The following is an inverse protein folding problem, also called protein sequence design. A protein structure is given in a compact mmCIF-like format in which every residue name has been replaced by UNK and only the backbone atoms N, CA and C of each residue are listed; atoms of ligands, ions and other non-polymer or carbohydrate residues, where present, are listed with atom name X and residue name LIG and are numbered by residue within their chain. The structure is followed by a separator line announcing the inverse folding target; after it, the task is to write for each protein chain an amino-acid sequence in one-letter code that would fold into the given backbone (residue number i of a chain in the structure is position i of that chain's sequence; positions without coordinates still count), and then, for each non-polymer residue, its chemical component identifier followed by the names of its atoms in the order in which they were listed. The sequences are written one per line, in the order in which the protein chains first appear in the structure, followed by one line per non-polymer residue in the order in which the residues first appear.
data_IF_362211986154
#
_entry.id   IF_362211986154
#
_cell.length_a   1.000
_cell.length_b   1.000
_cell.length_c   1.000
_cell.angle_alpha   90.00
_cell.angle_beta   90.00
_cell.angle_gamma   90.00
#
_symmetry.space_group_name_H-M   'P 1'
#
loop_
_entity.id
_entity.type
_entity.pdbx_description
1 polymer ?
#
# COMPACT_ATOMS: atom_id res chain seq x y z
N UNK A 1 13.46 -14.92 12.96
CA UNK A 1 14.11 -14.11 13.90
C UNK A 1 14.50 -12.57 13.10
N UNK A 2 14.99 -11.70 13.68
CA UNK A 2 14.99 -10.54 13.02
C UNK A 2 15.66 -9.41 14.17
N UNK A 3 16.82 -8.93 13.39
CA UNK A 3 17.61 -8.17 14.43
C UNK A 3 17.62 -6.45 14.14
N UNK A 4 18.20 -5.71 14.98
CA UNK A 4 18.01 -4.11 14.75
C UNK A 4 19.00 -3.83 15.60
N UNK A 5 20.45 -3.58 15.18
CA UNK A 5 21.71 -3.51 15.90
C UNK A 5 21.68 -4.33 16.72
N UNK A 6 21.08 -4.09 18.61
CA UNK A 6 21.37 -4.58 19.70
C UNK A 6 20.11 -5.23 19.99
N UNK A 7 18.82 -5.19 19.64
CA UNK A 7 17.54 -5.85 19.32
C UNK A 7 17.66 -7.51 18.47
N UNK A 8 16.71 -7.88 19.49
CA UNK A 8 16.23 -9.27 18.46
C UNK A 8 14.83 -9.50 18.64
N UNK A 9 14.26 -10.14 17.47
CA UNK A 9 13.10 -10.08 18.02
C UNK A 9 12.69 -11.41 16.88
N UNK A 10 12.56 -12.37 17.86
CA UNK A 10 11.65 -13.90 17.41
C UNK A 10 10.48 -14.26 17.81
N UNK A 11 10.37 -15.51 17.50
CA UNK A 11 9.42 -16.10 17.58
C UNK A 11 9.62 -17.60 17.16
N UNK A 12 8.92 -18.58 18.15
CA UNK A 12 9.35 -19.91 18.03
C UNK A 12 8.49 -20.64 18.25
N UNK A 13 7.90 -22.16 17.97
CA UNK A 13 7.55 -22.70 18.74
C UNK A 13 8.56 -23.79 19.78
N UNK A 14 7.63 -24.01 20.78
CA UNK A 14 7.88 -24.57 22.22
C UNK A 14 9.18 -25.98 21.52
N UNK A 15 9.22 -26.10 20.25
CA UNK A 15 10.10 -27.55 20.38
C UNK A 15 11.58 -26.63 19.53
N UNK A 16 11.23 -25.41 19.61
CA UNK A 16 12.65 -24.88 19.07
C UNK A 16 13.30 -23.67 20.22
N UNK A 17 12.76 -24.07 21.31
CA UNK A 17 12.73 -23.03 22.53
C UNK A 17 14.70 -23.53 23.13
N UNK A 18 15.14 -24.51 22.96
CA UNK A 18 16.37 -24.93 23.33
C UNK A 18 17.21 -24.30 22.60
N UNK A 19 17.12 -24.80 21.08
CA UNK A 19 17.93 -23.49 20.02
C UNK A 19 18.07 -22.74 20.40
N UNK A 20 16.89 -21.71 20.82
CA UNK A 20 17.00 -20.54 20.85
C UNK A 20 17.59 -19.60 22.40
N UNK A 21 17.98 -20.54 23.05
CA UNK A 21 18.57 -20.39 24.37
C UNK A 21 19.67 -20.41 24.19
N UNK A 22 20.32 -21.51 23.26
CA UNK A 22 21.33 -21.84 22.65
C UNK A 22 22.12 -20.46 21.82
N UNK A 23 21.37 -19.82 21.17
CA UNK A 23 21.58 -18.18 20.73
C UNK A 23 21.45 -17.32 21.96
N UNK A 24 20.40 -17.72 22.50
CA UNK A 24 20.44 -16.18 23.58
C UNK A 24 21.88 -16.44 24.76
N UNK A 25 22.34 -17.45 25.16
CA UNK A 25 23.88 -17.61 26.06
C UNK A 25 24.49 -17.53 25.04
N UNK A 26 25.02 -17.54 23.74
CA UNK A 26 25.96 -17.03 23.13
C UNK A 26 26.49 -15.45 23.17
N UNK A 27 25.06 -15.09 23.32
CA UNK A 27 25.20 -13.68 23.26
C UNK A 27 24.57 -12.90 24.80
N UNK A 28 25.37 -11.92 25.00
CA UNK A 28 25.05 -11.15 26.73
C UNK A 28 24.15 -10.58 26.40
N UNK A 29 22.98 -11.17 26.40
CA UNK A 29 21.49 -10.57 26.56
C UNK A 29 21.27 -9.99 28.19
N UNK A 30 20.95 -8.42 27.71
CA UNK A 30 20.13 -7.70 29.08
C UNK A 30 19.00 -8.09 29.61
N UNK A 31 18.12 -8.18 29.22
CA UNK A 31 16.66 -7.79 28.78
C UNK A 31 15.82 -9.05 27.56
N UNK A 32 15.00 -10.04 28.32
CA UNK A 32 13.82 -10.77 27.73
C UNK A 32 12.25 -10.14 27.69
N UNK A 33 11.83 -9.70 27.20
CA UNK A 33 10.56 -9.14 26.81
C UNK A 33 9.57 -10.04 26.19
N UNK A 34 8.53 -10.00 26.42
CA UNK A 34 7.50 -11.14 25.81
C UNK A 34 6.36 -10.01 25.73
N UNK A 35 5.33 -10.00 24.90
CA UNK A 35 4.65 -9.36 24.13
C UNK A 35 3.54 -8.64 25.82
N UNK A 36 3.27 -7.63 25.77
CA UNK A 36 3.53 -6.70 25.08
C UNK A 36 4.72 -5.92 25.12
N UNK A 37 5.84 -5.70 24.04
CA UNK A 37 7.13 -5.00 24.28
C UNK A 37 7.12 -3.66 23.20
N UNK A 38 8.15 -2.86 23.20
CA UNK A 38 8.35 -2.24 22.09
C UNK A 38 9.85 -2.95 21.40
N UNK A 39 9.50 -2.74 19.85
CA UNK A 39 10.89 -3.38 19.09
C UNK A 39 10.76 -2.20 17.96
N UNK A 40 11.65 -1.44 17.67
CA UNK A 40 11.97 -0.48 16.33
C UNK A 40 11.05 0.88 16.88
N UNK A 41 10.41 1.27 18.06
CA UNK A 41 10.16 2.49 18.54
C UNK A 41 8.39 2.02 18.43
N UNK A 42 7.82 0.82 17.62
CA UNK A 42 6.24 0.14 17.66
C UNK A 42 6.57 -0.63 18.72
N UNK A 43 4.48 -0.32 19.62
CA UNK A 43 4.70 -1.17 20.23
C UNK A 43 3.67 -2.77 19.48
N UNK A 44 4.12 -3.78 20.33
CA UNK A 44 4.11 -5.01 19.64
C UNK A 44 2.87 -5.67 21.01
N UNK A 45 1.58 -5.88 20.60
CA UNK A 45 0.81 -6.72 21.35
C UNK A 45 0.48 -7.98 20.71
N UNK A 46 0.52 -8.99 21.55
CA UNK A 46 0.28 -10.12 21.13
C UNK A 46 -1.12 -10.64 22.25
N UNK A 47 -2.72 -10.88 21.43
CA UNK A 47 -3.81 -11.54 21.99
C UNK A 47 -3.61 -13.14 22.49
N UNK A 48 -4.46 -13.13 23.23
CA UNK A 48 -4.70 -15.23 23.70
C UNK A 48 -4.92 -15.83 22.95
N UNK A 49 -5.25 -15.36 21.20
CA UNK A 49 -5.33 -16.20 20.53
C UNK A 49 -3.80 -15.98 19.41
N UNK A 50 -3.37 -15.58 19.90
CA UNK A 50 -1.58 -15.30 19.01
C UNK A 50 -2.10 -14.25 17.82
N UNK A 51 -3.09 -13.78 17.77
CA UNK A 51 -2.79 -12.20 16.64
C UNK A 51 -1.99 -11.69 17.56
N UNK A 52 -1.86 -10.53 16.63
CA UNK A 52 -0.37 -9.69 16.71
C UNK A 52 -1.14 -8.07 16.20
N UNK A 53 -0.91 -7.25 17.54
CA UNK A 53 -1.07 -5.79 16.95
C UNK A 53 0.17 -5.43 16.76
N UNK A 54 -0.10 -4.53 15.84
CA UNK A 54 1.15 -3.18 15.87
C UNK A 54 1.09 -2.13 15.96
N UNK A 55 1.58 -1.35 16.84
CA UNK A 55 1.00 0.61 16.71
C UNK A 55 2.14 1.11 16.88
N UNK A 56 2.16 2.60 16.83
CA UNK A 56 3.09 3.68 17.08
C UNK A 56 2.66 4.42 17.85
N UNK A 57 1.83 4.21 19.12
CA UNK A 57 0.63 5.38 20.07
C UNK A 57 2.33 6.01 20.51
N UNK A 58 2.89 5.91 21.16
CA UNK A 58 4.18 6.09 22.13
C UNK A 58 4.66 7.76 21.52
N UNK A 59 4.99 7.04 19.97
CA UNK A 59 5.84 7.80 19.30
C UNK A 59 5.14 8.86 18.59
N UNK A 60 3.66 8.46 18.47
CA UNK A 60 2.63 9.58 17.38
C UNK A 60 2.38 10.40 18.65
N UNK A 61 2.36 10.70 20.03
CA UNK A 61 1.60 11.41 21.09
C UNK A 61 2.77 11.96 21.38
N UNK A 62 3.91 11.84 21.06
CA UNK A 62 5.28 12.81 21.61
C UNK A 62 5.74 13.76 20.62
N UNK A 63 5.17 13.83 19.28
CA UNK A 63 5.25 14.50 18.20
C UNK A 63 4.87 16.04 18.69
N UNK A 64 5.38 17.28 18.94
CA UNK A 64 5.05 18.45 19.35
C UNK A 64 4.45 19.25 18.12
N UNK A 65 3.59 19.76 18.31
CA UNK A 65 2.68 20.61 17.24
C UNK A 65 3.68 21.97 16.89
N UNK A 66 3.83 22.63 15.98
CA UNK A 66 4.42 23.74 15.50
C UNK A 66 3.66 24.73 15.78
N UNK A 67 4.83 25.53 16.62
CA UNK A 67 4.42 26.84 17.06
C UNK A 67 4.52 27.51 16.21
N UNK A 68 3.19 28.63 15.97
CA UNK A 68 2.85 29.41 15.17
C UNK A 68 2.38 30.70 15.56
N UNK A 69 3.23 31.61 15.42
CA UNK A 69 2.37 32.97 15.73
C UNK A 69 1.55 33.32 15.66
N UNK A 70 0.79 34.36 16.57
CA UNK A 70 -0.64 34.73 16.00
C UNK A 70 -0.84 35.95 14.96
N UNK A 71 0.35 36.36 14.45
CA UNK A 71 0.55 37.59 13.59
C UNK A 71 0.37 36.62 12.17
N UNK A 72 0.89 35.86 12.08
CA UNK A 72 1.57 35.13 10.97
C UNK A 72 0.02 34.77 9.51
N UNK A 73 -0.03 35.06 8.71
CA UNK A 73 -1.47 34.85 7.15
C UNK A 73 -0.74 33.60 6.90
N UNK A 74 -1.72 33.02 6.71
CA UNK A 74 -1.92 31.67 5.42
C UNK A 74 -0.67 31.86 4.40
N UNK A 75 -0.48 32.90 3.87
CA UNK A 75 -0.07 33.42 2.65
C UNK A 75 1.73 33.80 3.20
N UNK A 76 2.26 34.22 4.13
CA UNK A 76 3.58 34.03 4.70
C UNK A 76 4.48 33.02 4.26
N UNK A 77 5.28 33.10 3.54
CA UNK A 77 6.92 32.14 3.48
C UNK A 77 6.92 31.78 4.86
N UNK A 78 7.32 30.49 5.60
CA UNK A 78 7.84 30.15 6.60
C UNK A 78 9.31 30.64 6.73
N UNK A 79 9.81 31.12 7.48
CA UNK A 79 11.20 31.73 8.55
C UNK A 79 12.11 30.19 8.03
N UNK A 80 13.58 30.24 8.09
CA UNK A 80 14.26 29.11 8.05
C UNK A 80 13.84 27.67 9.41
N UNK A 81 13.62 28.47 9.96
CA UNK A 81 13.60 27.86 11.78
C UNK A 81 12.04 27.22 11.29
N UNK A 82 10.86 27.91 11.21
CA UNK A 82 9.77 27.64 10.97
C UNK A 82 10.16 26.23 10.02
N UNK A 83 10.71 26.69 8.76
CA UNK A 83 11.19 25.18 7.96
C UNK A 83 11.41 23.86 8.27
N UNK A 84 12.60 24.30 9.64
CA UNK A 84 13.25 23.23 9.73
C UNK A 84 12.27 22.72 11.04
N UNK A 85 10.84 23.31 11.70
CA UNK A 85 10.26 22.81 12.35
C UNK A 85 9.15 21.72 11.74
N UNK A 86 8.58 22.69 10.39
CA UNK A 86 7.93 21.51 9.80
C UNK A 86 8.40 20.44 9.09
N UNK A 87 9.26 20.62 8.70
CA UNK A 87 10.32 19.38 8.15
C UNK A 87 10.78 18.09 9.61
N UNK A 88 11.29 18.67 10.52
CA UNK A 88 10.75 18.18 11.57
C UNK A 88 9.52 17.35 11.97
N UNK A 89 8.53 17.81 12.34
CA UNK A 89 7.16 17.33 12.34
C UNK A 89 6.98 16.18 10.90
N UNK A 90 7.30 17.07 10.17
CA UNK A 90 6.68 16.34 8.59
C UNK A 90 7.25 14.50 8.27
N UNK A 91 8.86 14.69 8.82
CA UNK A 91 9.29 13.48 8.77
C UNK A 91 9.07 12.52 9.64
N UNK A 92 8.53 12.78 11.14
CA UNK A 92 7.90 12.12 12.42
C UNK A 92 7.09 11.65 11.97
N UNK A 93 5.26 12.41 11.80
CA UNK A 93 4.41 11.89 11.02
C UNK A 93 4.73 11.00 9.75
N UNK A 94 6.02 11.12 8.59
CA UNK A 94 5.75 9.74 7.64
C UNK A 94 6.83 8.66 7.82
N UNK A 95 7.29 8.76 9.45
CA UNK A 95 7.73 7.61 10.30
C UNK A 95 6.49 7.00 10.52
N UNK A 96 5.80 7.37 11.17
CA UNK A 96 4.84 6.93 11.48
C UNK A 96 3.68 6.17 10.56
N UNK A 97 3.43 7.27 9.03
CA UNK A 97 2.59 6.45 8.32
C UNK A 97 3.02 5.41 6.98
N UNK A 98 4.52 5.53 7.64
CA UNK A 98 5.20 4.25 6.58
C UNK A 98 5.00 3.12 7.52
N UNK A 99 5.31 3.03 8.83
CA UNK A 99 5.33 1.93 9.67
C UNK A 99 4.39 1.33 10.17
N UNK A 100 2.83 2.33 10.25
CA UNK A 100 1.86 1.61 11.05
C UNK A 100 0.06 2.29 10.51
N UNK A 101 0.57 3.25 9.82
CA UNK A 101 -0.44 3.96 9.31
C UNK A 101 -1.06 4.89 8.38
N UNK A 102 -0.74 3.36 7.00
CA UNK A 102 -0.87 3.71 5.85
C UNK A 102 -1.72 4.51 5.62
N UNK A 103 -3.61 5.45 5.98
CA UNK A 103 -4.11 5.75 5.92
C UNK A 103 -3.72 7.68 6.37
N UNK A 104 -2.16 7.65 6.79
CA UNK A 104 -1.67 9.08 6.86
C UNK A 104 -0.91 9.22 5.61
N UNK A 105 -0.57 8.25 4.94
CA UNK A 105 0.69 8.01 3.79
C UNK A 105 0.33 9.37 2.66
N UNK A 106 -1.18 9.82 1.98
CA UNK A 106 -0.89 10.42 1.42
C UNK A 106 -1.28 12.01 1.89
N UNK A 107 -1.83 12.01 2.69
CA UNK A 107 -1.57 13.79 3.56
C UNK A 107 -0.26 14.21 3.60
N UNK A 108 0.67 12.93 4.18
CA UNK A 108 2.14 12.92 4.52
C UNK A 108 3.03 13.64 3.62
N UNK A 109 2.30 12.82 2.24
CA UNK A 109 3.08 12.58 1.01
C UNK A 109 2.95 14.49 0.29
N UNK A 110 1.86 14.72 0.72
CA UNK A 110 1.48 16.76 -0.03
C UNK A 110 2.74 17.25 1.30
N UNK A 111 2.22 16.84 2.38
CA UNK A 111 3.38 17.44 3.26
C UNK A 111 4.92 17.79 3.12
N UNK A 112 5.15 16.56 2.66
CA UNK A 112 6.54 16.65 2.15
C UNK A 112 7.23 17.00 1.34
N UNK A 113 5.89 17.08 0.11
CA UNK A 113 6.39 17.96 -1.19
C UNK A 113 6.19 19.52 -1.16
N UNK A 114 5.99 19.79 0.05
CA UNK A 114 6.14 21.70 0.36
C UNK A 114 6.88 21.77 1.53
N UNK A 115 7.48 20.73 2.62
CA UNK A 115 8.15 20.53 3.18
C UNK A 115 9.88 21.90 3.13
N UNK A 116 10.44 22.09 1.67
CA UNK A 116 11.09 22.72 1.36
C UNK A 116 10.96 24.24 1.28
N UNK A 117 10.12 24.42 1.33
CA UNK A 117 9.93 25.76 0.44
C UNK A 117 8.16 25.90 1.37
N UNK A 118 8.10 26.09 2.42
CA UNK A 118 6.62 26.02 2.81
C UNK A 118 5.89 27.37 2.96
N UNK A 119 4.56 27.40 3.39
CA UNK A 119 4.13 28.58 3.41
C UNK A 119 3.59 28.17 5.06
N UNK A 120 2.96 29.43 5.90
CA UNK A 120 2.14 29.50 6.99
C UNK A 120 0.79 28.11 7.04
N UNK A 121 0.32 28.16 5.99
CA UNK A 121 -0.85 27.56 5.94
C UNK A 121 -0.36 26.39 6.01
N UNK A 122 0.84 25.37 4.98
CA UNK A 122 1.86 24.18 5.49
C UNK A 122 1.57 24.23 6.88
N UNK A 123 2.02 24.92 7.54
CA UNK A 123 2.57 24.68 9.08
C UNK A 123 1.00 24.18 9.48
N UNK A 124 0.09 25.22 9.29
CA UNK A 124 -0.98 24.78 9.97
C UNK A 124 -2.03 23.49 9.19
N UNK A 125 -1.89 23.37 8.47
CA UNK A 125 -2.23 21.75 7.59
C UNK A 125 -1.36 20.50 8.07
N UNK A 126 -0.05 20.36 8.49
CA UNK A 126 0.83 19.75 9.31
C UNK A 126 0.18 19.68 10.84
N UNK A 127 -0.33 20.41 11.41
CA UNK A 127 -0.85 20.51 12.95
C UNK A 127 -1.57 19.81 12.82
N UNK A 128 -2.89 20.37 12.17
CA UNK A 128 -4.13 18.95 11.25
C UNK A 128 -3.60 17.87 11.24
N UNK A 129 -2.92 17.54 10.36
CA UNK A 129 -2.73 15.94 10.73
C UNK A 129 -2.33 15.67 11.45
N UNK A 130 -1.26 16.14 12.10
CA UNK A 130 -0.67 15.40 14.02
C UNK A 130 -2.00 15.53 14.64
N UNK A 131 -2.83 16.14 14.92
CA UNK A 131 -3.62 16.19 15.45
C UNK A 131 -4.82 15.33 15.37
N UNK A 132 -5.37 14.79 14.21
CA UNK A 132 -5.62 13.83 13.46
C UNK A 132 -4.82 12.49 13.65
N UNK A 133 -3.56 12.66 13.59
CA UNK A 133 -2.90 11.50 14.01
C UNK A 133 -2.82 10.90 15.41
N UNK A 134 -2.83 11.86 16.37
CA UNK A 134 -2.44 12.05 17.85
C UNK A 134 -3.83 11.83 18.40
N UNK A 135 -5.32 11.95 18.03
CA UNK A 135 -6.47 11.78 18.15
C UNK A 135 -7.09 10.05 17.93
N UNK A 136 -6.45 9.56 16.98
CA UNK A 136 -6.17 8.10 16.46
C UNK A 136 -5.07 7.67 17.07
N UNK A 137 -4.16 7.78 17.77
CA UNK A 137 -3.20 6.57 17.96
C UNK A 137 -2.79 5.46 18.67
N UNK A 138 -3.74 5.10 19.01
CA UNK A 138 -4.25 3.83 18.66
C UNK A 138 -4.41 2.70 17.93
N UNK A 139 -4.76 3.33 16.34
CA UNK A 139 -4.69 2.94 14.93
C UNK A 139 -3.50 2.16 14.59
N UNK A 140 -3.35 0.90 14.16
CA UNK A 140 -2.14 0.26 13.89
C UNK A 140 -2.50 -0.90 12.87
N UNK A 141 -1.59 -1.72 12.85
CA UNK A 141 -2.19 -2.93 11.82
C UNK A 141 -2.08 -4.12 12.93
N UNK A 142 -3.27 -5.05 12.13
CA UNK A 142 -3.65 -6.22 13.08
C UNK A 142 -3.01 -7.39 11.84
N UNK A 143 -2.51 -8.31 12.55
CA UNK A 143 -2.43 -9.66 12.07
C UNK A 143 -2.92 -10.83 12.35
N UNK A 144 -4.31 -11.28 12.04
CA UNK A 144 -5.04 -12.29 12.66
C UNK A 144 -3.92 -13.84 12.84
N UNK A 145 -3.95 -14.21 13.63
CA UNK A 145 -3.33 -15.80 13.46
C UNK A 145 -4.17 -16.82 12.92
N UNK A 146 -5.38 -16.35 12.73
CA UNK A 146 -6.21 -17.29 11.30
C UNK A 146 -6.44 -16.78 9.77
N UNK A 147 -6.61 -17.66 8.84
CA UNK A 147 -6.95 -17.39 7.92
C UNK A 147 -5.94 -17.05 6.84
N UNK A 148 -4.50 -17.30 6.94
CA UNK A 148 -3.64 -17.41 6.27
C UNK A 148 -2.42 -18.82 6.44
N UNK A 149 -2.63 -19.46 6.02
CA UNK A 149 -1.78 -20.38 5.96
C UNK A 149 -0.36 -20.44 5.13
N UNK A 150 0.67 -20.87 5.72
CA UNK A 150 1.99 -20.82 5.04
C UNK A 150 1.98 -21.34 3.14
N UNK A 151 1.35 -22.20 3.38
CA UNK A 151 1.01 -23.21 2.05
C UNK A 151 0.04 -22.60 1.26
N UNK A 152 -1.04 -22.24 1.44
CA UNK A 152 -1.47 -20.94 0.60
C UNK A 152 -1.41 -19.47 0.57
N UNK A 153 -0.66 -19.28 1.33
CA UNK A 153 -0.41 -17.89 1.48
C UNK A 153 0.28 -17.21 -0.06
N UNK A 154 -0.70 -16.27 -0.38
CA UNK A 154 0.16 -15.55 -2.04
C UNK A 154 0.48 -13.94 -1.40
N UNK A 155 0.95 -13.54 -1.96
CA UNK A 155 1.08 -11.97 -2.36
C UNK A 155 0.05 -11.52 -2.94
N UNK A 156 -0.19 -10.55 -2.47
CA UNK A 156 -1.40 -9.44 -2.85
C UNK A 156 -1.30 -8.12 -2.91
N UNK A 157 -1.28 -7.40 -4.33
CA UNK A 157 -0.95 -5.82 -4.76
C UNK A 157 -1.91 -4.80 -4.87
N UNK A 158 -2.37 -4.06 -4.29
CA UNK A 158 -3.40 -3.55 -4.60
C UNK A 158 -3.46 -2.13 -4.87
N UNK A 159 -3.58 -1.46 -6.11
CA UNK A 159 -2.99 -0.51 -6.52
C UNK A 159 -4.23 0.40 -6.59
N UNK A 160 -3.56 1.88 -7.11
CA UNK A 160 -4.92 2.48 -7.74
C UNK A 160 -3.65 3.81 -8.21
N UNK A 161 -4.22 4.63 -9.19
CA UNK A 161 -3.63 6.52 -9.70
C UNK A 161 -4.46 6.93 -9.31
N UNK A 162 -4.33 8.33 -8.72
CA UNK A 162 -5.07 9.69 -9.22
C UNK A 162 -5.06 10.65 -10.29
N UNK A 163 -4.94 10.83 -11.54
CA UNK A 163 -4.35 11.30 -13.00
C UNK A 163 -5.13 12.60 -12.66
N UNK A 164 -3.96 13.55 -12.40
CA UNK A 164 -3.60 15.40 -12.28
C UNK A 164 -4.85 15.91 -11.70
N UNK A 165 -4.98 15.09 -10.39
CA UNK A 165 -6.14 15.52 -9.37
C UNK A 165 -5.11 17.13 -8.49
N UNK A 166 -3.38 16.45 -8.66
CA UNK A 166 -2.78 17.71 -7.75
C UNK A 166 -2.69 19.09 -8.49
N UNK A 167 -3.19 20.05 -7.70
CA UNK A 167 -2.26 21.32 -8.40
C UNK A 167 -1.32 21.60 -7.16
N UNK A 168 0.13 21.95 -7.76
CA UNK A 168 1.48 22.47 -7.63
C UNK A 168 1.24 23.75 -7.89
N UNK A 169 1.62 24.48 -6.85
CA UNK A 169 2.14 25.95 -6.89
C UNK A 169 3.27 26.29 -7.00
N UNK A 170 3.71 26.33 -8.06
CA UNK A 170 5.26 26.81 -8.25
C UNK A 170 5.59 27.93 -8.30
N UNK A 171 6.49 28.88 -7.81
CA UNK A 171 6.74 30.53 -7.77
C UNK A 171 5.45 30.99 -7.73
N UNK A 172 4.18 30.74 -7.07
CA UNK A 172 3.28 31.20 -7.29
C UNK A 172 2.23 31.18 -8.97
N UNK A 173 3.10 30.74 -9.36
CA UNK A 173 1.63 29.97 -10.45
C UNK A 173 1.23 28.85 -10.16
N UNK A 174 -0.42 28.15 -10.22
CA UNK A 174 -0.80 27.15 -10.75
C UNK A 174 -0.43 25.94 -11.74
N UNK A 175 0.50 25.08 -11.31
CA UNK A 175 1.13 24.04 -12.44
C UNK A 175 0.03 23.27 -12.72
N UNK A 176 -0.29 22.36 -14.04
CA UNK A 176 -0.85 21.25 -14.08
C UNK A 176 -1.02 19.99 -13.15
N UNK A 177 -1.67 19.65 -12.57
CA UNK A 177 -2.16 18.52 -11.87
C UNK A 177 -0.93 17.86 -12.09
N UNK A 178 0.09 17.15 -10.59
CA UNK A 178 0.51 15.94 -10.42
C UNK A 178 -0.43 14.41 -10.66
N UNK A 179 -0.09 13.67 -11.20
CA UNK A 179 -0.41 12.16 -10.80
C UNK A 179 0.25 11.62 -9.47
N UNK A 180 -0.50 10.88 -8.28
CA UNK A 180 -0.25 10.37 -7.56
C UNK A 180 -0.58 8.73 -7.39
N UNK A 181 0.43 8.31 -7.09
CA UNK A 181 0.22 6.65 -7.38
C UNK A 181 -0.18 5.92 -5.83
N UNK A 182 -1.02 4.99 -5.06
CA UNK A 182 -0.72 4.38 -4.20
C UNK A 182 -0.75 2.88 -4.69
N UNK A 183 -0.05 1.82 -3.36
CA UNK A 183 -0.41 0.53 -3.46
C UNK A 183 0.00 0.32 -1.93
N UNK A 184 -0.82 -0.96 -1.86
CA UNK A 184 -0.61 -2.09 -0.61
C UNK A 184 -0.23 -3.33 -1.09
N UNK A 185 0.56 -3.71 0.05
CA UNK A 185 1.36 -5.22 -0.63
C UNK A 185 0.92 -5.63 0.65
N UNK A 186 -0.01 -6.68 0.87
CA UNK A 186 -0.08 -7.89 1.84
C UNK A 186 0.11 -8.95 1.80
N UNK A 187 0.10 -10.36 2.50
CA UNK A 187 -0.11 -11.51 1.95
C UNK A 187 -1.79 -11.80 2.38
N UNK A 188 -2.20 -12.72 1.81
CA UNK A 188 -3.49 -12.73 0.99
C UNK A 188 -3.51 -14.81 1.23
N UNK A 189 -4.98 -15.26 1.88
CA UNK A 189 -5.14 -16.48 1.16
C UNK A 189 -5.06 -16.78 -0.51
N UNK A 190 -4.75 -18.05 -1.17
CA UNK A 190 -4.68 -17.76 -2.57
C UNK A 190 -6.15 -17.81 -3.20
N UNK A 191 -7.02 -18.23 -2.25
CA UNK A 191 -8.89 -18.39 -2.45
C UNK A 191 -9.10 -17.16 -2.79
N UNK A 192 -9.04 -16.04 -2.10
CA UNK A 192 -8.75 -14.42 -2.26
C UNK A 192 -9.26 -14.15 -3.29
N UNK A 193 -8.65 -15.00 -4.83
CA UNK A 193 -8.87 -14.52 -6.36
C UNK A 193 -10.47 -14.54 -6.41
N UNK A 194 -11.06 -15.51 -5.95
CA UNK A 194 -12.27 -15.65 -6.33
C UNK A 194 -13.66 -15.21 -4.44
N UNK A 195 -12.77 -15.45 -3.81
CA UNK A 195 -13.22 -14.54 -2.11
C UNK A 195 -14.03 -13.28 -2.49
N UNK A 196 -15.20 -12.84 -2.06
CA UNK A 196 -15.92 -12.13 -1.56
C UNK A 196 -15.02 -10.82 -0.87
N UNK A 197 -15.01 -11.61 0.86
CA UNK A 197 -13.98 -11.49 1.94
C UNK A 197 -12.67 -12.32 2.00
N UNK A 198 -11.72 -11.18 2.61
CA UNK A 198 -10.56 -12.46 2.70
C UNK A 198 -9.88 -11.38 3.76
N UNK A 199 -9.25 -12.35 4.88
CA UNK A 199 -8.13 -12.06 5.89
C UNK A 199 -7.01 -11.53 4.91
N UNK A 200 -6.45 -10.07 5.54
CA UNK A 200 -5.04 -9.92 4.94
C UNK A 200 -4.25 -9.67 5.85
N UNK A 201 -2.57 -9.83 5.97
CA UNK A 201 -1.54 -9.12 6.38
C UNK A 201 -1.16 -8.04 5.47
N UNK A 202 -1.60 -6.81 6.06
CA UNK A 202 -0.23 -5.52 5.35
C UNK A 202 1.36 -5.64 5.71
N UNK A 203 2.06 -5.32 4.77
CA UNK A 203 3.40 -5.91 4.98
C UNK A 203 4.29 -4.43 4.55
N UNK A 204 3.55 -3.96 3.32
CA UNK A 204 4.23 -2.56 2.71
C UNK A 204 3.28 -2.19 1.91
N UNK A 205 3.70 -0.59 1.96
CA UNK A 205 2.58 0.29 1.11
C UNK A 205 3.24 1.68 1.19
N UNK A 206 2.93 2.65 -0.13
CA UNK A 206 3.36 3.48 -0.28
C UNK A 206 2.77 4.76 -1.07
N UNK A 207 2.29 6.03 -0.63
CA UNK A 207 1.63 7.21 -1.32
C UNK A 207 2.87 8.03 -2.03
N UNK A 208 3.35 8.24 -3.22
CA UNK A 208 4.40 8.93 -3.93
C UNK A 208 3.20 9.47 -5.47
N UNK A 209 3.68 10.89 -5.94
CA UNK A 209 3.59 11.59 -7.25
C UNK A 209 4.87 10.75 -8.08
N UNK A 210 4.04 10.43 -9.05
CA UNK A 210 4.38 10.00 -10.35
C UNK A 210 5.49 10.95 -11.46
N UNK A 211 6.45 10.22 -11.27
CA UNK A 211 7.75 11.70 -11.64
C UNK A 211 7.40 11.55 -13.29
N UNK A 212 6.87 10.90 -14.03
CA UNK A 212 6.51 10.62 -15.32
C UNK A 212 5.53 11.56 -15.49
N UNK A 213 5.24 12.26 -16.62
CA UNK A 213 4.13 13.01 -17.32
C UNK A 213 3.20 11.73 -17.68
N UNK A 214 1.82 11.50 -16.93
CA UNK A 214 0.57 11.14 -17.33
C UNK A 214 -0.19 11.89 -18.43
N UNK A 215 -0.32 11.19 -19.75
CA UNK A 215 -1.28 11.64 -20.76
C UNK A 215 -3.15 11.51 -20.64
N UNK A 216 -3.23 10.23 -19.84
CA UNK A 216 -4.56 9.66 -19.64
C UNK A 216 -4.32 8.84 -18.43
N UNK A 217 -5.41 8.47 -17.46
CA UNK A 217 -5.57 7.54 -16.74
C UNK A 217 -5.36 6.22 -16.59
N UNK A 218 -5.27 5.81 -17.42
CA UNK A 218 -4.46 4.54 -17.97
C UNK A 218 -2.89 4.31 -18.12
N UNK A 219 -2.36 5.76 -18.31
CA UNK A 219 -0.80 5.37 -18.00
C UNK A 219 -0.59 5.72 -16.57
N UNK A 220 -1.74 6.79 -15.78
CA UNK A 220 -1.25 6.58 -14.16
C UNK A 220 -1.64 5.32 -13.11
N UNK A 221 -2.06 4.70 -13.93
CA UNK A 221 -3.21 3.20 -13.27
C UNK A 221 -1.80 2.24 -13.78
N UNK A 222 -1.33 2.58 -14.91
CA UNK A 222 -0.57 1.04 -15.27
C UNK A 222 1.08 1.61 -14.41
N UNK A 223 1.62 2.63 -14.02
CA UNK A 223 2.26 3.00 -13.44
C UNK A 223 2.05 2.75 -12.29
N UNK A 224 0.89 3.22 -11.28
CA UNK A 224 0.96 2.27 -10.07
C UNK A 224 0.84 0.73 -9.86
N UNK A 225 0.25 0.36 -10.83
CA UNK A 225 0.61 -0.92 -11.27
C UNK A 225 1.86 -1.71 -11.44
N UNK A 226 2.71 -0.99 -11.89
CA UNK A 226 4.19 -1.67 -11.56
C UNK A 226 4.77 -1.45 -10.97
N UNK A 227 5.01 0.07 -10.18
CA UNK A 227 5.24 -0.10 -8.60
C UNK A 227 4.81 -0.95 -7.41
N UNK A 228 3.64 -1.11 -7.42
CA UNK A 228 3.10 -1.93 -6.44
C UNK A 228 3.29 -3.48 -6.74
N UNK A 229 3.61 -4.01 -7.91
CA UNK A 229 4.02 -4.90 -8.52
C UNK A 229 5.41 -5.18 -8.47
N UNK A 230 6.23 -4.20 -8.45
CA UNK A 230 7.31 -5.03 -8.33
C UNK A 230 7.96 -4.38 -6.73
N UNK A 231 7.04 -3.83 -6.12
CA UNK A 231 7.33 -4.23 -4.34
C UNK A 231 6.64 -5.82 -3.77
N UNK A 232 5.93 -6.21 -4.53
CA UNK A 232 5.11 -7.07 -4.23
C UNK A 232 6.45 -8.46 -4.77
N UNK A 233 6.26 -8.68 -5.54
CA UNK A 233 7.86 -8.88 -6.31
C UNK A 233 9.12 -9.28 -5.18
N UNK A 234 8.96 -8.28 -4.35
CA UNK A 234 10.46 -8.41 -3.98
C UNK A 234 10.04 -8.81 -2.61
N UNK A 235 8.93 -8.70 -2.23
CA UNK A 235 8.39 -9.34 -0.87
C UNK A 235 8.32 -11.24 -0.93
N UNK A 236 7.74 -11.52 -2.43
CA UNK A 236 7.56 -12.71 -2.56
C UNK A 236 9.16 -13.42 -2.90
N UNK A 237 10.26 -12.91 -3.13
CA UNK A 237 11.58 -13.48 -3.08
C UNK A 237 11.90 -13.45 -1.93
N UNK A 238 11.50 -12.50 -0.83
CA UNK A 238 12.07 -12.54 0.53
C UNK A 238 11.57 -13.56 0.86
N UNK A 239 10.17 -13.69 0.78
CA UNK A 239 9.33 -14.97 1.70
C UNK A 239 9.40 -16.46 1.00
N UNK A 240 10.06 -16.42 -0.46
CA UNK A 240 10.47 -17.37 -0.41
C UNK A 240 11.69 -18.05 -0.31
N UNK A 241 13.03 -17.12 -0.24
CA UNK A 241 13.96 -16.90 0.47
C UNK A 241 13.95 -17.37 1.96
N UNK A 242 13.19 -16.51 3.21
CA UNK A 242 13.00 -17.30 3.97
C UNK A 242 12.54 -19.04 3.90
N UNK A 243 11.69 -19.61 3.06
CA UNK A 243 11.37 -20.69 3.00
C UNK A 243 12.42 -21.59 2.92
N UNK A 244 13.60 -21.04 2.43
CA UNK A 244 14.71 -22.13 1.72
C UNK A 244 14.56 -22.30 0.24
N UNK A 245 13.47 -21.55 -0.47
CA UNK A 245 13.17 -22.53 -1.33
C UNK A 245 14.09 -21.71 -2.80
N UNK A 246 13.86 -20.38 -2.82
CA UNK A 246 14.41 -19.19 -3.29
C UNK A 246 16.36 -19.56 -4.24
N UNK A 247 16.27 -19.93 -5.51
CA UNK A 247 17.41 -19.70 -6.32
C UNK A 247 17.91 -18.00 -6.53
N UNK A 248 18.69 -17.84 -5.96
CA UNK A 248 19.21 -16.23 -6.00
C UNK A 248 19.78 -15.51 -7.58
N UNK A 249 19.90 -17.08 -8.15
CA UNK A 249 20.16 -16.91 -9.96
C UNK A 249 19.23 -16.70 -10.60
N UNK A 250 17.95 -17.11 -10.62
CA UNK A 250 17.06 -17.18 -11.18
C UNK A 250 15.91 -17.01 -10.26
N UNK A 251 15.87 -15.90 -9.15
CA UNK A 251 15.53 -15.52 -8.72
C UNK A 251 13.83 -15.10 -8.55
N UNK A 252 13.43 -14.28 -9.51
CA UNK A 252 11.80 -13.85 -10.10
C UNK A 252 11.09 -14.65 -10.44
N UNK A 253 11.88 -15.97 -11.29
CA UNK A 253 11.20 -17.18 -11.60
C UNK A 253 10.60 -18.09 -10.58
N UNK A 254 11.96 -18.20 -9.45
CA UNK A 254 11.56 -19.62 -8.89
C UNK A 254 10.60 -18.46 -7.44
N UNK A 255 11.02 -17.63 -7.52
CA UNK A 255 9.58 -17.22 -6.30
C UNK A 255 8.43 -17.01 -6.65
N UNK A 256 7.87 -17.01 -8.48
CA UNK A 256 6.98 -17.08 -9.10
C UNK A 256 6.36 -18.51 -8.98
N UNK A 257 7.34 -19.89 -8.88
CA UNK A 257 6.96 -20.85 -8.88
C UNK A 257 6.70 -21.31 -7.40
N UNK A 258 7.18 -20.79 -6.47
CA UNK A 258 6.50 -21.30 -5.09
C UNK A 258 5.46 -20.23 -4.33
N UNK A 259 5.30 -19.46 -5.12
CA UNK A 259 4.45 -18.19 -4.53
C UNK A 259 3.24 -17.20 -5.77
N UNK A 260 2.01 -17.68 -5.69
CA UNK A 260 1.26 -16.87 -6.51
C UNK A 260 1.00 -15.47 -5.85
N UNK A 261 0.83 -14.37 -6.79
CA UNK A 261 0.83 -12.70 -6.34
C UNK A 261 -0.66 -12.58 -7.41
N UNK A 262 -1.72 -12.22 -6.26
CA UNK A 262 -2.51 -11.10 -6.68
C UNK A 262 -2.33 -9.75 -7.47
N UNK A 263 -2.34 -9.16 -8.38
CA UNK A 263 -2.87 -7.79 -8.82
C UNK A 263 -4.24 -7.25 -8.57
N UNK A 264 -4.26 -6.62 -7.79
CA UNK A 264 -5.91 -5.78 -7.94
C UNK A 264 -5.54 -4.44 -8.28
N UNK A 265 -6.57 -3.90 -9.16
CA UNK A 265 -7.02 -2.84 -9.81
C UNK A 265 -8.45 -2.88 -9.80
N UNK A 266 -9.02 -0.85 -9.99
CA UNK A 266 -10.29 -1.41 -10.11
C UNK A 266 -10.43 -0.74 -11.85
N UNK A 267 -9.32 -0.46 -12.51
CA UNK A 267 -9.13 -0.06 -13.33
C UNK A 267 -10.00 -0.80 -14.27
N UNK A 268 -11.12 -0.86 -15.21
CA UNK A 268 -11.53 -1.39 -16.26
C UNK A 268 -10.58 -1.60 -17.42
N UNK A 269 -9.98 -0.73 -18.05
CA UNK A 269 -9.25 -0.46 -19.25
C UNK A 269 -7.69 -1.49 -18.61
N UNK A 270 -7.36 -0.85 -17.63
CA UNK A 270 -5.96 -1.67 -17.57
C UNK A 270 -6.17 -3.26 -16.94
N UNK A 271 -7.43 -3.68 -16.58
CA UNK A 271 -7.83 -4.71 -16.49
C UNK A 271 -8.23 -5.78 -17.29
N UNK A 272 -8.49 -4.55 -18.70
CA UNK A 272 -9.20 -6.15 -20.04
C UNK A 272 -7.32 -5.63 -20.51
N UNK A 273 -6.41 -4.88 -20.94
CA UNK A 273 -5.02 -4.82 -21.53
C UNK A 273 -4.50 -5.46 -20.99
N UNK A 274 -4.07 -6.35 -19.46
CA UNK A 274 -3.79 -7.47 -18.74
C UNK A 274 -4.28 -8.64 -19.54
N UNK A 275 -5.59 -8.93 -19.15
CA UNK A 275 -6.20 -10.42 -19.72
C UNK A 275 -6.60 -10.53 -20.91
N UNK A 276 -6.44 -9.70 -21.67
CA UNK A 276 -6.40 -9.96 -23.13
C UNK A 276 -5.61 -10.37 -23.53
N UNK A 277 -5.64 -12.05 -24.49
CA UNK A 277 -4.72 -12.29 -25.17
C UNK A 277 -3.67 -12.21 -26.15
N UNK A 278 -4.83 -11.26 -26.87
CA UNK A 278 -3.78 -10.41 -27.55
C UNK A 278 -3.81 -8.73 -26.89
N UNK A 279 -2.58 -8.03 -27.20
CA UNK A 279 -2.20 -6.48 -26.84
C UNK A 279 -3.42 -5.73 -27.64
N UNK A 280 -4.73 -5.23 -27.20
CA UNK A 280 -5.43 -4.20 -27.95
C UNK A 280 -4.33 -2.85 -28.73
N UNK A 281 -4.84 -2.32 -29.49
CA UNK A 281 -3.77 -1.07 -29.97
C UNK A 281 -3.64 -0.16 -29.44
N UNK A 282 -2.82 0.66 -28.90
CA UNK A 282 -2.02 1.62 -28.14
C UNK A 282 -1.63 2.51 -28.90
N UNK A 283 -1.41 3.64 -29.17
CA UNK A 283 -1.06 4.51 -29.88
C UNK A 283 0.35 5.15 -29.18
N UNK A 284 -0.07 4.92 -27.68
CA UNK A 284 1.59 5.76 -27.21
C UNK A 284 2.38 4.29 -26.80
N UNK A 285 3.35 4.50 -27.58
CA UNK A 285 4.56 3.51 -27.52
C UNK A 285 4.89 3.32 -26.27
N UNK A 286 4.97 4.55 -25.51
CA UNK A 286 5.84 3.94 -24.22
C UNK A 286 4.96 3.06 -23.00
N UNK A 287 3.88 3.62 -23.48
CA UNK A 287 2.24 3.03 -22.94
C UNK A 287 2.69 1.63 -23.14
N UNK A 288 2.50 1.09 -24.40
CA UNK A 288 2.23 0.03 -24.93
C UNK A 288 3.67 -1.06 -24.36
N UNK A 289 5.15 -0.61 -24.23
CA UNK A 289 6.31 -1.13 -23.61
C UNK A 289 5.98 -1.21 -22.37
N UNK A 290 5.26 -0.57 -21.43
CA UNK A 290 4.89 -1.00 -20.26
C UNK A 290 4.13 -1.81 -19.57
N UNK A 291 2.87 -2.02 -20.71
CA UNK A 291 1.63 -3.07 -20.47
C UNK A 291 2.46 -4.37 -20.96
N UNK A 292 2.95 -4.27 -22.10
CA UNK A 292 3.88 -5.35 -22.46
C UNK A 292 4.99 -6.25 -21.15
N UNK A 293 5.02 -5.27 -20.61
CA UNK A 293 6.31 -6.18 -19.48
C UNK A 293 5.69 -6.76 -18.52
N UNK A 294 4.38 -5.82 -18.02
CA UNK A 294 3.47 -6.69 -16.99
C UNK A 294 2.58 -7.81 -17.35
N UNK A 295 2.32 -7.63 -18.91
CA UNK A 295 1.87 -9.26 -19.21
C UNK A 295 2.65 -9.88 -19.41
N UNK A 296 3.56 -9.36 -19.82
CA UNK A 296 4.78 -11.23 -19.97
C UNK A 296 5.30 -11.85 -18.61
N UNK A 297 5.22 -11.12 -17.04
CA UNK A 297 4.62 -11.79 -16.36
C UNK A 297 3.53 -12.35 -15.85
N UNK A 298 2.83 -12.40 -16.40
CA UNK A 298 1.53 -13.20 -16.58
C UNK A 298 1.19 -13.97 -17.09
N UNK A 299 1.50 -14.02 -18.91
CA UNK A 299 1.37 -14.78 -20.12
C UNK A 299 2.66 -15.74 -20.47
N UNK A 300 3.88 -15.69 -19.72
CA UNK A 300 5.15 -16.34 -19.97
C UNK A 300 5.62 -16.85 -18.73
N UNK A 301 5.69 -17.84 -18.92
CA UNK A 301 6.95 -18.95 -18.08
C UNK A 301 7.69 -19.83 -18.68
N UNK A 302 9.19 -19.80 -18.21
CA UNK A 302 10.07 -20.10 -18.68
C UNK A 302 10.66 -19.93 -19.88
N UNK A 303 10.54 -18.50 -20.16
CA UNK A 303 10.46 -18.29 -21.72
C UNK A 303 9.41 -18.60 -22.91
N UNK A 304 8.29 -19.70 -22.11
CA UNK A 304 7.27 -19.93 -23.60
C UNK A 304 6.23 -19.26 -22.95
N UNK A 305 4.90 -18.83 -23.93
CA UNK A 305 4.07 -18.25 -24.08
C UNK A 305 2.75 -19.41 -22.95
N UNK A 306 2.08 -18.75 -21.76
CA UNK A 306 1.24 -19.53 -21.39
C UNK A 306 -0.58 -19.28 -22.21
N UNK A 307 -1.12 -19.91 -22.53
CA UNK A 307 -2.48 -20.03 -22.70
C UNK A 307 -3.36 -19.68 -21.78
N UNK A 308 -3.08 -19.90 -20.52
CA UNK A 308 -4.27 -20.29 -19.37
C UNK A 308 -3.24 -19.98 -17.95
N UNK A 309 -3.81 -19.38 -17.41
CA UNK A 309 -3.08 -19.05 -16.24
C UNK A 309 -3.43 -19.55 -14.88
N UNK A 310 -2.52 -20.22 -14.44
CA UNK A 310 -2.74 -21.08 -13.42
C UNK A 310 -2.10 -20.21 -11.63
N UNK A 311 -3.39 -20.69 -11.07
CA UNK A 311 -3.82 -19.38 -9.76
C UNK A 311 -3.10 -19.93 -8.64
N UNK A 312 -2.62 -21.12 -8.65
CA UNK A 312 -1.63 -21.88 -7.68
C UNK A 312 -0.36 -21.23 -7.78
N UNK A 313 0.09 -20.84 -8.71
CA UNK A 313 1.61 -19.68 -9.11
C UNK A 313 1.36 -18.49 -10.24
N UNK A 314 2.31 -17.87 -10.02
CA UNK A 314 2.92 -16.86 -11.02
C UNK A 314 1.71 -15.84 -10.01
N UNK A 315 1.67 -14.80 -11.62
CA UNK A 315 1.24 -13.54 -11.23
C UNK A 315 -0.27 -13.21 -11.96
N UNK A 316 -1.30 -12.69 -11.65
CA UNK A 316 -2.79 -12.70 -11.72
C UNK A 316 -3.45 -11.69 -11.58
N UNK A 317 -3.98 -10.77 -12.72
CA UNK A 317 -4.66 -10.13 -12.43
C UNK A 317 -6.33 -9.79 -11.67
N UNK A 318 -6.63 -9.28 -10.39
CA UNK A 318 -7.86 -9.57 -10.65
C UNK A 318 -8.61 -7.85 -10.14
N UNK A 319 -9.86 -7.79 -10.95
CA UNK A 319 -10.47 -6.39 -11.06
C UNK A 319 -11.46 -6.60 -9.82
N UNK A 320 -11.42 -5.18 -9.34
CA UNK A 320 -12.56 -5.11 -7.98
C UNK A 320 -13.33 -3.65 -8.29
N UNK A 321 -14.12 -3.62 -7.76
CA UNK A 321 -15.72 -2.61 -7.40
C UNK A 321 -14.51 -1.13 -6.93
N UNK A 322 -14.29 0.29 -7.38
CA UNK A 322 -13.99 1.09 -6.76
C UNK A 322 -14.91 1.55 -5.41
N UNK A 323 -16.04 0.86 -5.33
CA UNK A 323 -16.30 1.36 -3.95
C UNK A 323 -15.76 0.52 -2.89
N UNK A 324 -14.74 -0.45 -3.19
CA UNK A 324 -13.75 -1.04 -2.41
C UNK A 324 -12.88 -0.97 -3.15
N UNK A 325 -12.38 0.20 -3.03
CA UNK A 325 -10.34 -0.19 -3.49
C UNK A 325 -9.98 0.87 -2.49
N UNK A 326 -9.21 -0.39 -1.63
CA UNK A 326 -8.26 -0.02 -0.81
C UNK A 326 -7.25 0.73 -0.57
N UNK A 327 -6.69 1.48 -2.69
CA UNK A 327 -5.42 1.76 -2.15
C UNK A 327 -6.18 3.11 -2.71
N UNK A 328 -7.43 3.55 -2.61
CA UNK A 328 -7.81 5.16 -2.93
C UNK A 328 -7.49 6.24 -1.86
N UNK A 329 -7.70 5.90 -0.82
CA UNK A 329 -6.92 6.85 0.65
C UNK A 329 -5.74 6.79 0.15
N UNK A 330 -4.63 6.28 -0.36
CA UNK A 330 -3.33 6.54 -0.63
C UNK A 330 -3.32 7.51 -2.05
N UNK A 331 -4.08 7.63 -2.45
CA UNK A 331 -3.93 8.84 -4.19
C UNK A 331 -4.87 9.92 -3.90
N UNK A 332 -5.94 10.14 -3.11
CA UNK A 332 -6.92 11.03 -2.83
C UNK A 332 -7.29 11.38 -1.16
N UNK A 333 -7.44 12.70 -1.31
CA UNK A 333 -8.05 13.50 -0.32
C UNK A 333 -9.33 12.58 0.19
N UNK A 334 -9.73 11.36 0.62
CA UNK A 334 -10.92 10.88 1.20
C UNK A 334 -11.06 10.67 2.17
N UNK A 335 -12.44 10.22 2.75
CA UNK A 335 -12.13 9.44 4.06
C UNK A 335 -11.97 7.75 3.84
N UNK A 336 -10.66 7.78 4.57
CA UNK A 336 -9.89 6.57 4.53
C UNK A 336 -10.20 5.57 5.91
N UNK A 337 -11.66 5.43 6.73
CA UNK A 337 -12.02 4.67 7.41
C UNK A 337 -12.05 3.10 7.09
N UNK A 338 -12.55 2.66 5.68
CA UNK A 338 -12.54 1.48 5.07
C UNK A 338 -10.94 1.00 5.20
N UNK A 339 -9.94 1.72 4.72
CA UNK A 339 -8.64 1.16 4.88
C UNK A 339 -8.18 1.29 6.34
N UNK A 340 -8.62 1.94 7.33
CA UNK A 340 -8.14 1.59 8.73
C UNK A 340 -8.93 0.63 9.13
N UNK A 341 -10.33 0.32 9.21
CA UNK A 341 -10.95 -0.91 9.34
C UNK A 341 -10.43 -1.77 9.29
N UNK A 342 -9.75 -2.26 7.84
CA UNK A 342 -9.28 -3.33 7.44
C UNK A 342 -7.84 -3.59 8.32
N UNK A 343 -6.77 -1.92 8.10
CA UNK A 343 -5.72 -2.54 8.73
C UNK A 343 -5.93 -3.00 10.31
N UNK A 344 -7.10 -2.29 10.76
CA UNK A 344 -7.21 -2.95 12.16
C UNK A 344 -7.94 -4.19 12.81
N UNK A 345 -8.72 -4.86 11.33
CA UNK A 345 -9.17 -6.08 11.39
C UNK A 345 -8.33 -6.92 10.76
N UNK A 346 -7.79 -6.77 10.17
CA UNK A 346 -7.04 -7.60 8.57
C UNK A 346 -7.87 -8.67 8.22
N UNK A 347 -9.28 -7.38 8.03
CA UNK A 347 -10.04 -8.51 7.15
C UNK A 347 -10.36 -7.27 6.19
N UNK A 348 -11.03 -7.75 4.82
CA UNK A 348 -10.98 -6.96 3.48
C UNK A 348 -12.13 -7.61 2.64
N UNK A 349 -12.94 -6.24 2.86
CA UNK A 349 -14.33 -6.97 2.18
C UNK A 349 -14.08 -6.35 1.05
N UNK A 350 -14.80 -7.38 -0.24
CA UNK A 350 -14.49 -6.71 -1.50
C UNK A 350 -15.93 -6.53 -2.59
N UNK A 351 -16.86 -6.86 -1.11
CA UNK A 351 -18.59 -6.64 -2.05
C UNK A 351 -18.61 -5.28 -2.00
N UNK A 352 -19.10 -5.11 -3.64
CA UNK A 352 -19.68 -3.54 -3.77
C UNK A 352 -20.35 -3.19 -3.17
N UNK A 353 -20.02 -1.80 -2.75
CA UNK A 353 -21.75 -1.10 -1.88
C UNK A 353 -22.70 -1.06 -2.41
N UNK A 354 -23.98 -0.92 -1.93
CA UNK A 354 -25.43 -0.59 -2.21
C UNK A 354 -25.49 0.52 -3.43
N UNK A 355 -24.90 1.67 -2.89
CA UNK A 355 -24.44 2.59 -3.61
C UNK A 355 -24.08 2.48 -4.91
N UNK A 356 -23.10 1.91 -5.13
CA UNK A 356 -22.19 1.54 -6.45
C UNK A 356 -22.96 0.59 -7.48
N UNK A 357 -23.93 -0.36 -6.64
CA UNK A 357 -24.59 -1.10 -7.88
C UNK A 357 -25.66 -0.47 -8.11
N UNK A 358 -26.34 0.77 -7.10
CA UNK A 358 -27.13 1.14 -7.71
C UNK A 358 -26.98 1.84 -9.00
N UNK A 359 -26.18 3.37 -8.73
CA UNK A 359 -25.02 3.51 -10.25
C UNK A 359 -24.93 2.87 -10.99
N UNK A 360 -24.29 1.82 -10.89
CA UNK A 360 -24.12 0.53 -12.42
C UNK A 360 -25.52 0.50 -12.64
N UNK A 361 -26.33 -0.03 -12.43
CA UNK A 361 -27.68 -0.11 -13.12
C UNK A 361 -28.61 1.01 -13.28
N UNK A 362 -28.31 2.04 -13.01
CA UNK A 362 -28.70 3.04 -13.29
C UNK A 362 -28.27 3.64 -14.90
N UNK A 363 -26.78 3.30 -14.83
CA UNK A 363 -25.80 3.69 -15.86
C UNK A 363 -25.87 2.47 -16.77
N UNK A 364 -26.26 1.27 -16.75
CA UNK A 364 -26.67 0.62 -17.80
C UNK A 364 -27.78 1.02 -18.07
N UNK A 365 -29.20 1.17 -17.67
CA UNK A 365 -30.32 1.64 -17.67
C UNK A 365 -30.36 2.29 -19.04
N UNK A 366 -29.44 3.66 -18.82
CA UNK A 366 -29.37 4.97 -19.60
C UNK A 366 -28.60 4.28 -20.68
N UNK A 367 -27.24 3.55 -21.13
CA UNK A 367 -26.84 3.18 -21.57
C UNK A 367 -27.72 2.55 -23.01
N UNK A 368 -28.79 1.64 -22.11
CA UNK A 368 -29.36 0.58 -22.98
C UNK A 368 -30.88 1.55 -23.80
N UNK A 369 -31.34 2.62 -23.08
CA UNK A 369 -32.49 3.74 -23.62
C UNK A 369 -31.37 4.37 -24.61
N UNK A 370 -29.92 4.74 -24.68
CA UNK A 370 -29.62 5.52 -25.57
C UNK A 370 -29.01 5.17 -27.05
N UNK A 371 -29.01 3.78 -27.10
CA UNK A 371 -29.08 2.74 -27.74
C UNK A 371 -29.93 2.47 -29.08
N UNK A 372 -31.36 2.24 -27.95
CA UNK A 372 -33.10 2.19 -28.67
C UNK A 372 -32.55 3.90 -29.48
N UNK A 373 -32.88 4.86 -29.11
CA UNK A 373 -33.45 5.76 -29.62
C UNK A 373 -32.05 6.49 -30.95
N UNK A 374 -30.98 5.51 -30.73
CA UNK A 374 -30.03 5.80 -31.86
C UNK A 374 -30.16 4.76 -32.87
N UNK A 375 -31.20 4.04 -33.01
CA UNK A 375 -31.50 2.60 -33.54
C UNK A 375 -33.34 3.09 -34.31
N UNK A 376 -33.82 4.06 -33.87
CA UNK A 376 -35.14 4.89 -34.42
C UNK A 376 -34.74 6.00 -34.95
#
# INVERSE_FOLDING_TARGET
MSSNVDDLLYGSLPEFEDAMNEVLDTFSVRERNEAPFRFCGKEVCQDENMSITVTAKDNTEKIRPIDIGEKRRGTDKCTVEETTCLRSVVASLAWVARQVRPGLSYRVSKLQSVAGKGYIKDMRECNKVLEYAQQHSTEGIFFSSEGITWDEAVVCTITDASFCNETVVIDGVPEPGRSQQGYIVCLAPAGMLNLTEAIIHPISWSSTHIKRVCRATLMAETFAMIKGTEAGVRLRAAIVDMMGKLDMRHWEETAARHMGHIWMTDCDSLYEHLMSQRLNAIENKRLAIDLMALRQQIWERDGERTLEIDHSCGDYPRWIDTSVMLADPLTKSMNGDRMVDTMMTGKFDMRPTAESLYIKEKNRASRKAGKVKAQT
#
